data_IF_484218084139
#
_entry.id   IF_484218084139
#
_cell.length_a   1.000
_cell.length_b   1.000
_cell.length_c   1.000
_cell.angle_alpha   90.00
_cell.angle_beta   90.00
_cell.angle_gamma   90.00
#
_symmetry.space_group_name_H-M   'P 1'
#
loop_
_entity.id
_entity.type
_entity.pdbx_description
1 polymer ?
#
# COMPACT_ATOMS: atom_id res chain seq x y z
N UNK A 1 20.28 7.11 -8.29
CA UNK A 1 19.99 7.85 -7.09
C UNK A 1 19.19 7.38 -6.04
N UNK A 2 19.81 7.61 -4.83
CA UNK A 2 18.92 7.47 -3.14
C UNK A 2 17.09 7.84 -3.30
N UNK A 3 16.82 7.37 -2.77
CA UNK A 3 15.39 7.82 -2.61
C UNK A 3 15.33 9.23 -2.02
N UNK A 4 14.62 9.89 -2.14
CA UNK A 4 14.22 11.21 -2.01
C UNK A 4 13.82 12.32 -2.89
N UNK A 5 13.50 13.36 -1.90
CA UNK A 5 13.24 15.07 -2.64
C UNK A 5 14.64 15.30 -3.97
N UNK A 6 14.25 15.54 -4.46
CA UNK A 6 15.53 15.93 -5.84
C UNK A 6 14.40 17.55 -6.42
N UNK A 7 15.70 18.16 -6.32
CA UNK A 7 15.23 19.75 -6.65
C UNK A 7 16.09 20.30 -7.60
N UNK A 8 15.58 20.63 -8.97
CA UNK A 8 16.05 20.73 -10.11
C UNK A 8 15.73 22.83 -10.54
N UNK A 9 17.01 23.60 -10.63
CA UNK A 9 17.04 24.93 -10.68
C UNK A 9 17.84 24.89 -12.40
N UNK A 10 16.58 25.62 -12.70
CA UNK A 10 16.55 25.85 -14.34
C UNK A 10 17.05 27.62 -14.31
N UNK A 11 18.19 28.36 -14.55
CA UNK A 11 18.24 29.15 -15.10
C UNK A 11 18.00 29.77 -16.83
N UNK A 12 18.08 30.68 -17.24
CA UNK A 12 17.61 31.09 -18.65
C UNK A 12 18.07 32.47 -18.80
N UNK A 13 19.65 32.71 -18.90
CA UNK A 13 20.26 33.91 -19.58
C UNK A 13 19.76 34.65 -20.82
N UNK A 14 19.25 35.25 -21.21
CA UNK A 14 18.96 36.77 -22.52
C UNK A 14 20.06 37.24 -22.80
N UNK A 15 21.01 37.04 -24.17
CA UNK A 15 22.10 37.96 -24.64
C UNK A 15 21.94 39.10 -24.37
N UNK A 16 21.56 39.60 -23.08
CA UNK A 16 21.57 41.16 -22.95
C UNK A 16 22.27 40.87 -21.47
N UNK A 17 21.85 40.39 -20.22
CA UNK A 17 22.47 39.04 -19.25
C UNK A 17 21.51 39.22 -18.22
N UNK A 18 19.88 39.35 -18.82
CA UNK A 18 18.70 39.31 -18.08
C UNK A 18 18.48 37.72 -17.41
N UNK A 19 18.47 37.43 -15.87
CA UNK A 19 18.40 36.01 -15.42
C UNK A 19 16.94 35.58 -15.13
N UNK A 20 16.42 34.66 -15.69
CA UNK A 20 15.32 33.79 -15.31
C UNK A 20 15.67 32.49 -14.68
N UNK A 21 15.19 32.17 -13.24
CA UNK A 21 15.14 31.46 -12.68
C UNK A 21 14.20 30.32 -12.28
N UNK A 22 14.04 29.22 -12.11
CA UNK A 22 12.69 28.07 -11.74
C UNK A 22 13.02 27.25 -11.42
N UNK A 23 12.60 26.73 -10.13
CA UNK A 23 12.90 25.58 -9.50
C UNK A 23 11.93 24.58 -9.54
N UNK A 24 12.37 23.26 -9.83
CA UNK A 24 11.10 22.35 -10.17
C UNK A 24 11.92 21.01 -9.37
N UNK A 25 10.77 20.69 -8.06
CA UNK A 25 10.66 20.01 -7.10
C UNK A 25 10.33 18.32 -7.24
N UNK A 26 10.41 17.69 -7.28
CA UNK A 26 10.44 16.16 -7.74
C UNK A 26 10.70 14.94 -6.58
N UNK A 27 10.01 13.75 -6.09
CA UNK A 27 10.30 12.68 -5.42
C UNK A 27 10.43 11.84 -6.27
N UNK A 28 11.63 11.20 -5.97
CA UNK A 28 11.93 9.65 -6.74
C UNK A 28 12.15 8.61 -5.50
N UNK A 29 10.84 8.12 -5.87
CA UNK A 29 10.75 6.67 -5.06
C UNK A 29 11.02 5.38 -6.13
N UNK A 30 12.19 4.68 -5.46
CA UNK A 30 12.74 3.62 -6.33
C UNK A 30 12.39 2.27 -5.36
N UNK A 31 11.60 1.95 -4.26
CA UNK A 31 11.43 0.98 -3.65
C UNK A 31 9.91 0.17 -3.67
N UNK A 32 10.28 -0.90 -4.75
CA UNK A 32 8.73 -1.47 -4.82
C UNK A 32 8.06 -1.94 -3.88
N UNK A 33 6.49 -1.65 -3.97
CA UNK A 33 5.88 -1.93 -2.64
C UNK A 33 6.08 -3.86 -2.34
N UNK A 34 6.30 -4.02 -1.24
CA UNK A 34 5.96 -5.87 -0.91
C UNK A 34 5.45 -5.84 0.19
N UNK A 35 4.37 -6.69 0.12
CA UNK A 35 3.58 -7.38 0.67
C UNK A 35 3.62 -9.05 1.13
N UNK A 36 3.51 -9.45 2.49
CA UNK A 36 3.70 -10.55 2.89
C UNK A 36 2.03 -11.00 3.59
N UNK A 37 1.75 -12.14 3.59
CA UNK A 37 0.36 -12.79 4.18
C UNK A 37 0.66 -13.63 5.07
N UNK A 38 0.98 -13.16 6.14
CA UNK A 38 1.92 -14.48 7.49
C UNK A 38 0.66 -15.37 8.09
N UNK A 39 -0.59 -14.69 8.36
CA UNK A 39 -1.99 -15.31 8.81
C UNK A 39 -3.08 -15.21 7.64
N UNK A 40 -3.54 -16.58 7.86
CA UNK A 40 -5.24 -16.83 7.23
C UNK A 40 -5.70 -17.76 8.63
N UNK A 41 -6.90 -17.62 8.90
CA UNK A 41 -7.93 -18.13 9.89
C UNK A 41 -7.23 -20.06 9.77
N UNK A 42 -7.37 -20.50 11.05
CA UNK A 42 -7.68 -21.90 10.62
C UNK A 42 -8.51 -22.75 9.94
N UNK A 43 -9.17 -21.92 8.84
CA UNK A 43 -10.77 -22.64 8.43
C UNK A 43 -11.37 -22.83 8.91
N UNK A 44 -11.55 -22.84 10.62
CA UNK A 44 -12.65 -23.18 11.33
C UNK A 44 -13.15 -22.12 11.72
N UNK A 45 -12.50 -20.79 12.08
CA UNK A 45 -13.22 -19.34 12.14
C UNK A 45 -13.79 -19.15 10.55
N UNK A 46 -14.79 -18.85 10.96
CA UNK A 46 -15.96 -17.65 10.59
C UNK A 46 -15.35 -16.45 10.57
N UNK A 47 -14.81 -15.96 10.91
CA UNK A 47 -14.21 -14.67 11.12
C UNK A 47 -12.55 -14.49 10.99
N UNK A 48 -11.86 -14.88 10.32
CA UNK A 48 -10.68 -15.07 10.27
C UNK A 48 -9.78 -13.55 10.30
N UNK A 49 -8.63 -13.24 11.18
CA UNK A 49 -8.27 -12.45 10.81
C UNK A 49 -6.83 -12.57 9.93
N UNK A 50 -6.47 -11.98 8.83
CA UNK A 50 -5.51 -11.83 7.74
C UNK A 50 -4.54 -10.60 8.57
N UNK A 51 -3.45 -11.31 8.85
CA UNK A 51 -1.72 -10.17 9.04
C UNK A 51 -0.94 -10.74 8.37
N UNK A 52 0.14 -9.64 8.25
CA UNK A 52 1.32 -9.66 7.36
C UNK A 52 2.07 -8.38 7.38
N UNK A 53 3.12 -8.93 6.85
CA UNK A 53 4.01 -7.40 6.53
C UNK A 53 4.31 -6.48 5.55
N UNK A 54 4.60 -5.51 5.36
CA UNK A 54 4.87 -4.39 4.18
C UNK A 54 5.66 -3.21 4.47
N UNK A 55 6.61 -3.14 3.58
CA UNK A 55 7.57 -2.19 3.43
C UNK A 55 6.59 -0.53 3.78
N UNK A 56 5.36 -0.63 3.26
CA UNK A 56 4.94 0.92 2.76
C UNK A 56 4.44 1.03 4.38
N UNK A 57 4.88 1.82 5.11
CA UNK A 57 4.51 2.39 6.37
C UNK A 57 3.39 3.50 5.77
N UNK A 58 2.17 3.59 6.50
CA UNK A 58 1.52 4.11 6.78
C UNK A 58 0.32 3.79 5.18
N UNK A 59 1.12 3.03 4.67
CA UNK A 59 0.45 2.57 3.45
C UNK A 59 -1.13 2.03 3.72
N UNK A 60 -1.92 1.88 2.80
CA UNK A 60 -3.15 1.10 2.98
C UNK A 60 -3.45 -0.36 2.40
N UNK A 61 -3.47 -1.35 3.03
CA UNK A 61 -3.35 -2.89 2.37
C UNK A 61 -5.33 -3.09 2.61
N UNK A 62 -5.74 -3.18 1.36
CA UNK A 62 -6.88 -3.80 1.23
C UNK A 62 -6.76 -5.44 0.91
N UNK A 63 -7.92 -5.81 1.87
CA UNK A 63 -8.50 -7.56 1.74
C UNK A 63 -10.24 -7.69 1.01
N UNK A 64 -9.92 -8.30 0.07
CA UNK A 64 -11.43 -8.45 -0.21
C UNK A 64 -11.12 -10.42 0.08
N UNK A 65 -12.61 -10.46 0.21
CA UNK A 65 -12.67 -11.81 1.24
C UNK A 65 -14.55 -12.48 0.66
N UNK A 66 -14.04 -13.46 -0.86
CA UNK A 66 -15.32 -13.91 -1.23
C UNK A 66 -15.30 -14.56 -0.39
N UNK A 67 -16.82 -15.33 0.43
CA UNK A 67 -16.93 -16.52 0.73
C UNK A 67 -17.82 -17.53 -0.57
N UNK A 68 -18.15 -19.19 0.17
CA UNK A 68 -18.48 -19.84 -0.56
C UNK A 68 -19.90 -20.02 -1.15
N UNK A 69 -20.40 -19.04 -1.20
CA UNK A 69 -21.78 -18.48 -1.43
C UNK A 69 -21.06 -17.28 -2.63
N UNK A 70 -20.54 -16.35 -2.58
CA UNK A 70 -20.14 -15.89 -3.44
C UNK A 70 -20.26 -14.38 -3.28
N UNK A 71 -20.07 -13.97 -1.63
CA UNK A 71 -20.38 -12.33 -0.94
C UNK A 71 -19.05 -12.12 -0.59
N UNK A 72 -18.99 -11.05 -1.30
CA UNK A 72 -17.82 -10.25 -0.90
C UNK A 72 -17.76 -9.56 0.24
N UNK A 73 -16.56 -9.35 0.90
CA UNK A 73 -16.57 -8.58 1.84
C UNK A 73 -15.04 -7.46 1.89
N UNK A 74 -14.82 -6.74 1.57
CA UNK A 74 -13.70 -5.49 1.13
C UNK A 74 -13.21 -5.39 2.84
N UNK A 75 -12.39 -5.06 3.11
CA UNK A 75 -11.46 -4.66 4.38
C UNK A 75 -10.61 -4.01 3.85
N UNK A 76 -10.26 -3.04 4.94
CA UNK A 76 -8.48 -1.96 4.95
C UNK A 76 -7.79 -2.21 6.36
N UNK A 77 -6.92 -2.21 6.10
CA UNK A 77 -5.81 -2.40 7.43
C UNK A 77 -4.57 -0.85 6.90
N UNK A 78 -4.16 -0.41 7.96
CA UNK A 78 -3.34 0.44 7.62
C UNK A 78 -1.80 -0.45 8.08
N UNK A 79 -0.85 -0.21 7.25
CA UNK A 79 0.68 -0.72 7.41
C UNK A 79 1.46 0.22 8.90
N UNK A 80 1.90 -0.40 9.94
CA UNK A 80 2.10 0.26 10.96
C UNK A 80 3.47 0.53 10.77
N UNK A 81 3.91 1.44 11.73
CA UNK A 81 5.74 1.69 11.88
C UNK A 81 6.85 0.59 11.94
N UNK A 82 6.52 -0.73 12.16
CA UNK A 82 7.26 -1.90 12.20
C UNK A 82 6.96 -2.56 11.33
N UNK A 83 5.65 -2.54 10.42
CA UNK A 83 5.80 -2.61 9.09
C UNK A 83 4.42 -3.79 8.86
N UNK A 84 4.20 -3.71 10.20
CA UNK A 84 2.88 -5.07 10.38
C UNK A 84 1.59 -4.58 9.93
N UNK A 85 0.63 -5.54 9.26
CA UNK A 85 -0.93 -4.94 9.28
C UNK A 85 -1.51 -6.13 9.53
N UNK A 86 -3.04 -5.77 10.21
CA UNK A 86 -3.96 -7.09 10.64
C UNK A 86 -4.99 -6.36 10.44
N UNK A 87 -5.85 -7.39 9.94
CA UNK A 87 -7.58 -7.02 9.75
C UNK A 87 -8.29 -8.49 10.10
N UNK A 88 -9.02 -8.17 10.83
CA UNK A 88 -10.33 -8.89 11.24
C UNK A 88 -11.28 -8.76 10.13
N UNK A 89 -12.20 -10.24 9.90
CA UNK A 89 -13.40 -9.73 8.98
C UNK A 89 -15.25 -9.63 10.02
N UNK A 90 -15.40 -8.60 9.86
CA UNK A 90 -16.38 -8.27 10.76
C UNK A 90 -17.86 -9.20 10.41
N UNK A 91 -17.91 -10.09 9.32
CA UNK A 91 -19.22 -10.70 9.53
C UNK A 91 -18.89 -12.29 8.92
N UNK A 92 -19.32 -13.06 9.43
CA UNK A 92 -18.90 -14.39 9.84
C UNK A 92 -19.49 -15.27 8.11
N UNK A 93 -18.00 -15.69 7.56
CA UNK A 93 -18.15 -16.35 5.87
C UNK A 93 -18.97 -17.47 6.24
N UNK A 94 -19.68 -17.74 4.88
CA UNK A 94 -20.28 -18.89 4.87
C UNK A 94 -19.73 -20.18 5.03
N UNK A 95 -20.25 -21.17 5.27
CA UNK A 95 -19.41 -22.76 5.71
C UNK A 95 -19.00 -22.77 4.05
N UNK A 96 -17.85 -23.11 3.86
CA UNK A 96 -17.18 -23.20 2.56
C UNK A 96 -15.70 -23.27 2.72
N UNK A 97 -15.20 -23.65 1.51
CA UNK A 97 -14.19 -22.79 0.98
C UNK A 97 -14.13 -20.87 0.86
N UNK A 98 -13.55 -20.19 1.05
CA UNK A 98 -13.22 -19.11 0.41
C UNK A 98 -11.73 -18.60 -0.21
N UNK A 99 -11.90 -17.50 -1.23
CA UNK A 99 -10.92 -16.84 -1.75
C UNK A 99 -10.39 -15.50 -1.12
N UNK A 100 -9.41 -15.17 -1.24
CA UNK A 100 -8.90 -14.35 -0.95
C UNK A 100 -7.89 -13.56 -1.41
N UNK A 101 -7.55 -11.92 -2.34
CA UNK A 101 -7.21 -11.13 -2.39
C UNK A 101 -6.81 -10.12 -2.02
N UNK A 102 -5.51 -9.62 -1.21
CA UNK A 102 -4.79 -8.90 -0.20
C UNK A 102 -3.98 -8.02 -1.51
N UNK A 103 -4.29 -6.49 -1.85
CA UNK A 103 -3.22 -6.02 -2.70
C UNK A 103 -2.83 -4.68 -1.47
N UNK A 104 -1.47 -3.87 -1.49
CA UNK A 104 -0.98 -2.94 -1.18
C UNK A 104 -1.11 -2.26 -2.55
N UNK A 105 -1.64 -0.54 -1.57
CA UNK A 105 -1.47 0.62 -2.86
C UNK A 105 -0.27 0.79 -1.60
N UNK A 106 0.83 1.56 -2.82
CA UNK A 106 2.23 2.15 -2.52
C UNK A 106 1.89 3.54 -2.44
N UNK A 107 2.33 4.10 -1.40
CA UNK A 107 2.01 5.66 -1.40
C UNK A 107 3.13 7.01 -2.20
N UNK A 108 3.82 5.85 -2.35
CA UNK A 108 4.78 6.92 -3.24
C UNK A 108 5.16 6.57 -4.66
N UNK A 109 3.68 6.10 -5.44
CA UNK A 109 4.19 6.66 -6.69
C UNK A 109 4.53 5.48 -7.73
#
# INVERSE_FOLDING_TARGET
>A
LPDGEFTVDVSVRDGVGNETTETVTGVIDTDAPSLTVNGVGDGRDVTPEFSGTSNEIGGTVTVTVTDANGVEQTLTASVQSDGSWSVEVPNALAQGDYTTEVVISDGAG
#
